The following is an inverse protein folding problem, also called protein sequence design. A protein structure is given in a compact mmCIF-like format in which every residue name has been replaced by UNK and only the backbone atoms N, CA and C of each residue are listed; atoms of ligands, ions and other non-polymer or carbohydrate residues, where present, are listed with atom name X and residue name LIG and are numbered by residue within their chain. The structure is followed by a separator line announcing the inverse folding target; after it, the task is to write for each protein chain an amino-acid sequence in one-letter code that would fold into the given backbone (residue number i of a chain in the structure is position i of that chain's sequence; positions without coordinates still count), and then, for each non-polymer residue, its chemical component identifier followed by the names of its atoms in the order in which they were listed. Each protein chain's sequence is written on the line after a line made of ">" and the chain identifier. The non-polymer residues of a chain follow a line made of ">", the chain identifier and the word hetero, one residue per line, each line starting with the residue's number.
data_IF_860037984401
#
_entry.id   IF_860037984401
#
_cell.length_a   1.000
_cell.length_b   1.000
_cell.length_c   1.000
_cell.angle_alpha   90.00
_cell.angle_beta   90.00
_cell.angle_gamma   90.00
#
_symmetry.space_group_name_H-M   'P 1'
#
loop_
_entity.id
_entity.type
_entity.pdbx_description
1 polymer ?
#
# COMPACT_ATOMS: atom_id res chain seq x y z
N UNK A 1 27.08 -5.67 5.91
CA UNK A 1 26.33 -6.74 6.21
C UNK A 1 25.21 -6.04 7.29
N UNK A 2 24.01 -6.71 7.50
CA UNK A 2 23.30 -5.80 8.64
C UNK A 2 21.82 -5.96 8.32
N UNK A 3 21.46 -7.01 7.42
CA UNK A 3 19.90 -6.96 6.64
C UNK A 3 19.52 -7.96 7.65
N UNK A 4 18.20 -7.59 8.19
CA UNK A 4 17.07 -8.72 8.69
C UNK A 4 17.03 -9.69 7.53
N UNK A 5 16.86 -11.23 7.75
CA UNK A 5 16.69 -12.30 6.99
C UNK A 5 15.39 -12.62 7.35
N UNK A 6 15.05 -12.45 8.86
CA UNK A 6 13.86 -13.70 9.39
C UNK A 6 13.32 -12.76 10.31
N UNK A 7 11.77 -12.58 10.51
CA UNK A 7 11.49 -12.18 12.08
C UNK A 7 10.68 -13.08 12.36
N UNK A 8 11.12 -14.13 13.31
CA UNK A 8 10.59 -15.02 13.73
C UNK A 8 10.34 -16.27 12.54
N UNK A 9 9.20 -16.87 12.45
CA UNK A 9 8.48 -17.86 10.93
C UNK A 9 8.69 -17.05 9.78
N UNK A 10 8.87 -15.61 9.34
CA UNK A 10 8.28 -14.60 8.70
C UNK A 10 9.91 -14.45 7.55
N UNK A 11 9.96 -14.83 6.73
CA UNK A 11 11.28 -14.58 5.96
C UNK A 11 11.17 -12.91 5.45
N UNK A 12 12.11 -12.31 5.24
CA UNK A 12 12.08 -11.25 4.40
C UNK A 12 13.18 -10.95 3.37
N UNK A 13 12.84 -10.86 2.17
CA UNK A 13 14.10 -10.78 1.33
C UNK A 13 14.18 -10.00 0.54
N UNK A 14 15.15 -9.19 0.21
CA UNK A 14 15.75 -7.96 -1.11
C UNK A 14 16.22 -8.77 -2.83
N UNK A 15 16.21 -7.17 -3.35
CA UNK A 15 16.44 -7.15 -4.45
C UNK A 15 18.31 -6.69 -4.40
N UNK A 16 18.47 -6.46 -5.95
CA UNK A 16 19.80 -6.59 -6.11
C UNK A 16 20.52 -5.37 -5.82
N UNK A 17 19.17 -3.88 -5.74
CA UNK A 17 19.24 -2.54 -4.90
C UNK A 17 19.15 -2.57 -3.36
N UNK A 18 18.87 -3.84 -2.43
CA UNK A 18 19.11 -3.66 -1.28
C UNK A 18 17.77 -3.70 -0.72
N UNK A 19 16.93 -3.07 -1.66
CA UNK A 19 15.47 -2.77 -1.00
C UNK A 19 14.19 -4.14 -0.62
N UNK A 20 13.75 -4.18 -0.02
CA UNK A 20 13.04 -5.39 0.68
C UNK A 20 11.81 -5.08 -0.64
N UNK A 21 11.94 -6.99 -1.20
CA UNK A 21 11.14 -7.21 -2.33
C UNK A 21 9.97 -8.41 -1.86
N UNK A 22 10.65 -8.92 -0.97
CA UNK A 22 9.21 -9.78 -0.33
C UNK A 22 8.98 -9.88 1.17
N UNK A 23 7.99 -10.12 1.73
CA UNK A 23 7.66 -10.28 3.58
C UNK A 23 6.85 -11.42 3.54
N UNK A 24 7.26 -12.77 3.91
CA UNK A 24 6.38 -13.57 3.72
C UNK A 24 5.62 -14.07 2.51
N UNK A 25 4.57 -13.60 2.54
CA UNK A 25 3.82 -14.44 1.01
C UNK A 25 3.68 -12.84 0.15
N UNK A 26 4.11 -11.61 0.90
CA UNK A 26 3.42 -10.28 0.20
C UNK A 26 4.71 -9.83 -0.82
N UNK A 27 4.53 -9.45 -1.72
CA UNK A 27 5.05 -9.11 -2.65
C UNK A 27 5.52 -7.36 -2.34
N UNK A 28 6.92 -6.98 -3.18
CA UNK A 28 6.69 -5.17 -2.95
C UNK A 28 7.49 -5.40 -4.13
N UNK A 29 6.49 -4.51 -5.37
CA UNK A 29 7.00 -4.22 -6.48
C UNK A 29 7.25 -2.51 -6.59
N UNK A 30 8.65 -2.05 -7.02
CA UNK A 30 8.96 -1.26 -7.18
C UNK A 30 8.74 -0.79 -8.70
N UNK A 31 8.43 0.58 -9.51
CA UNK A 31 8.99 1.09 -10.64
C UNK A 31 10.25 2.27 -10.30
N UNK A 32 10.89 2.98 -11.20
CA UNK A 32 11.69 3.79 -11.31
C UNK A 32 11.81 4.59 -10.32
N UNK A 33 10.84 5.42 -9.87
CA UNK A 33 10.43 6.00 -8.77
C UNK A 33 10.41 5.43 -6.98
N UNK A 34 10.50 4.76 -7.03
CA UNK A 34 9.54 3.84 -5.85
C UNK A 34 8.48 2.66 -5.45
N UNK A 35 8.21 2.81 -4.50
CA UNK A 35 7.16 1.86 -3.93
C UNK A 35 5.74 1.43 -5.36
N UNK A 36 5.63 0.68 -5.84
CA UNK A 36 4.23 0.42 -6.36
C UNK A 36 3.42 -0.04 -6.26
N UNK A 37 3.67 -1.45 -5.81
CA UNK A 37 2.64 -2.08 -5.01
C UNK A 37 3.26 -2.91 -3.74
N UNK A 38 2.45 -3.04 -3.23
CA UNK A 38 1.97 -4.10 -1.66
C UNK A 38 1.21 -5.56 -1.64
N UNK A 39 2.08 -6.26 -2.32
CA UNK A 39 0.79 -7.65 -2.45
C UNK A 39 -0.09 -7.11 -3.34
N UNK A 40 -1.75 -6.70 -2.93
CA UNK A 40 -3.05 -6.59 -3.95
C UNK A 40 -3.22 -4.89 -3.98
N UNK A 41 -2.10 -4.57 -3.39
CA UNK A 41 -2.23 -2.77 -2.70
C UNK A 41 -1.49 -2.16 -3.55
N UNK A 42 -2.31 -1.33 -4.64
CA UNK A 42 -1.75 -0.37 -5.27
C UNK A 42 -1.64 0.97 -5.10
N UNK A 43 -0.73 2.06 -4.83
CA UNK A 43 0.12 2.95 -4.48
C UNK A 43 0.56 3.73 -5.72
N UNK A 44 -0.54 5.04 -5.64
CA UNK A 44 -0.69 6.13 -6.95
C UNK A 44 -0.04 7.42 -6.05
N UNK A 45 0.89 7.83 -6.94
CA UNK A 45 1.64 9.24 -6.75
C UNK A 45 1.18 10.50 -7.74
N UNK A 46 1.19 11.22 -7.15
CA UNK A 46 1.39 12.90 -7.74
C UNK A 46 2.57 12.95 -8.72
N UNK A 47 3.21 13.93 -9.55
CA UNK A 47 3.75 14.03 -10.36
C UNK A 47 5.19 14.79 -9.55
N UNK A 48 4.49 14.97 -7.84
CA UNK A 48 5.64 15.72 -6.70
C UNK A 48 5.98 14.45 -5.91
N UNK A 49 5.85 13.38 -6.88
CA UNK A 49 6.13 12.04 -5.90
C UNK A 49 5.51 11.55 -4.16
N UNK A 50 4.05 12.40 -4.04
CA UNK A 50 3.28 12.60 -2.95
C UNK A 50 2.30 11.41 -3.02
N UNK A 51 1.73 10.47 -2.20
CA UNK A 51 0.81 9.46 -2.13
C UNK A 51 -0.51 9.94 -2.30
N UNK A 52 -1.03 10.06 -3.19
CA UNK A 52 -2.43 10.72 -3.46
C UNK A 52 -3.21 9.43 -3.28
N UNK A 53 -3.33 8.30 -3.07
CA UNK A 53 -4.16 7.42 -3.08
C UNK A 53 -4.30 5.68 -3.42
N UNK A 54 -4.54 4.91 -2.83
CA UNK A 54 -4.26 3.42 -2.55
C UNK A 54 -5.72 2.68 -2.90
N UNK A 55 -4.96 1.80 -3.97
CA UNK A 55 -6.34 1.01 -4.19
C UNK A 55 -5.97 0.14 -3.88
N UNK A 56 -6.97 -1.55 -3.54
CA UNK A 56 -7.05 -2.78 -3.25
C UNK A 56 -6.37 -2.98 -1.74
N UNK A 57 -5.86 -4.07 -1.43
CA UNK A 57 -5.42 -4.54 -0.23
C UNK A 57 -4.63 -5.18 -0.61
N UNK A 58 -3.63 -5.27 1.18
CA UNK A 58 -2.38 -6.34 0.93
C UNK A 58 -2.25 -7.23 1.12
N UNK A 59 -3.46 -7.86 1.33
CA UNK A 59 -3.83 -9.33 1.38
C UNK A 59 -4.79 -10.02 0.64
N UNK A 60 -4.87 -10.87 -0.36
CA UNK A 60 -6.05 -11.08 -0.93
C UNK A 60 -6.97 -12.50 -0.09
N UNK A 61 -7.77 -11.72 0.90
CA UNK A 61 -9.17 -12.94 0.67
C UNK A 61 -10.24 -11.96 -0.13
N UNK A 62 -10.51 -12.74 -1.15
CA UNK A 62 -11.96 -12.46 -1.79
C UNK A 62 -12.82 -11.95 -1.05
N UNK A 63 -12.79 -10.80 -0.69
CA UNK A 63 -14.28 -9.51 -1.26
C UNK A 63 -13.99 -8.71 -1.47
N UNK A 64 -14.79 -8.57 -2.76
CA UNK A 64 -14.39 -7.50 -4.19
C UNK A 64 -14.72 -6.14 -3.31
N UNK A 65 -13.42 -5.43 -3.34
CA UNK A 65 -13.83 -3.92 -3.40
C UNK A 65 -12.69 -3.46 -4.13
N UNK A 66 -13.66 -3.28 -5.41
CA UNK A 66 -13.05 -2.17 -6.61
C UNK A 66 -13.29 -0.53 -6.16
N UNK A 67 -12.86 -0.30 -5.28
CA UNK A 67 -13.19 1.57 -4.87
C UNK A 67 -12.51 2.34 -5.88
N UNK A 68 -13.82 1.94 -7.44
CA UNK A 68 -13.83 3.24 -8.34
C UNK A 68 -14.29 4.40 -7.49
N UNK A 69 -13.41 5.02 -7.03
CA UNK A 69 -13.73 6.74 -6.74
C UNK A 69 -14.21 7.66 -8.08
N UNK A 70 -15.50 7.81 -7.96
CA UNK A 70 -16.32 8.74 -9.28
C UNK A 70 -17.24 9.41 -7.96
N UNK A 71 -17.23 9.97 -7.50
CA UNK A 71 -18.65 10.56 -6.55
C UNK A 71 -20.02 11.20 -7.20
N UNK A 72 -20.55 11.56 -6.65
CA UNK A 72 -21.55 11.93 -5.65
C UNK A 72 -22.76 10.62 -5.94
N UNK A 73 -23.29 9.62 -5.34
CA UNK A 73 -24.64 9.23 -5.31
C UNK A 73 -24.73 8.05 -4.09
N UNK A 74 -26.34 8.50 -3.47
CA UNK A 74 -26.65 8.21 -1.91
C UNK A 74 -26.65 6.68 -2.14
N UNK A 75 -25.73 6.07 -1.10
CA UNK A 75 -26.23 4.66 -0.27
C UNK A 75 -25.83 4.34 0.85
N UNK A 76 -26.55 3.95 1.64
CA UNK A 76 -26.62 4.05 2.96
C UNK A 76 -25.83 2.79 3.39
N UNK A 77 -23.83 2.71 3.81
CA UNK A 77 -23.45 1.84 3.69
C UNK A 77 -22.91 1.92 5.14
N UNK A 78 -22.92 0.60 5.79
CA UNK A 78 -22.32 0.97 7.28
C UNK A 78 -21.14 1.64 7.85
N UNK A 79 -20.87 2.69 8.83
CA UNK A 79 -20.09 3.12 9.15
C UNK A 79 -18.68 1.84 9.71
N UNK A 80 -17.41 1.83 8.97
CA UNK A 80 -16.38 1.12 9.60
C UNK A 80 -15.44 2.27 9.40
N UNK A 81 -15.39 2.77 10.75
CA UNK A 81 -14.54 3.78 10.74
C UNK A 81 -13.04 3.44 11.24
N UNK A 82 -12.29 2.88 10.13
CA UNK A 82 -11.09 2.93 10.02
C UNK A 82 -10.46 3.92 9.10
N UNK A 83 -9.83 4.61 10.61
CA UNK A 83 -9.08 5.68 10.61
C UNK A 83 -7.88 5.97 9.02
N UNK A 84 -8.30 6.54 7.78
CA UNK A 84 -7.10 6.91 7.19
C UNK A 84 -6.15 7.89 7.96
N UNK A 85 -4.69 7.99 8.19
CA UNK A 85 -3.94 8.36 8.84
C UNK A 85 -3.31 9.32 7.33
N UNK A 86 -3.76 10.60 6.98
CA UNK A 86 -3.65 11.86 6.31
C UNK A 86 -3.23 12.54 7.39
N UNK A 87 -1.69 13.13 7.44
CA UNK A 87 -1.57 14.14 8.34
C UNK A 87 -1.54 14.93 7.38
N UNK A 88 -2.58 15.81 7.73
CA UNK A 88 -3.12 17.03 7.07
C UNK A 88 -1.88 18.26 7.58
N UNK A 89 -1.29 18.71 6.75
CA UNK A 89 0.06 19.67 6.57
C UNK A 89 -0.91 21.25 7.23
N UNK A 90 -0.83 21.33 7.96
CA UNK A 90 -0.98 22.71 9.03
C UNK A 90 -0.86 23.91 7.46
N UNK A 91 -2.08 24.90 7.35
CA UNK A 91 -1.46 25.85 6.42
C UNK A 91 -1.55 27.47 7.12
N UNK A 92 -0.12 27.64 7.15
CA UNK A 92 -0.51 28.65 8.02
C UNK A 92 -0.98 30.41 7.11
#
# INVERSE_FOLDING_TARGET
>A
FGRIRRVGNVFVNYDGLDRVNRIGTILMQYNRFGLARVGGLELIYNRRGQLVQMVGSVYHRNHGFSSTYYGPSHGVAYQNQGGYYFKQSDQD
#
